data_IF_534437234875
#
_entry.id   IF_534437234875
#
_cell.length_a   1.000
_cell.length_b   1.000
_cell.length_c   1.000
_cell.angle_alpha   90.00
_cell.angle_beta   90.00
_cell.angle_gamma   90.00
#
_symmetry.space_group_name_H-M   'P 1'
#
loop_
_entity.id
_entity.type
_entity.pdbx_description
1 polymer ?
#
# COMPACT_ATOMS: atom_id res chain seq x y z
N UNK A 1 16.19 13.80 -7.66
CA UNK A 1 17.66 13.03 -7.20
C UNK A 1 16.89 11.58 -7.28
N UNK A 2 16.66 10.50 -8.20
CA UNK A 2 15.64 8.89 -7.79
C UNK A 2 17.39 8.59 -7.14
N UNK A 3 16.63 7.97 -5.90
CA UNK A 3 17.30 6.85 -4.81
C UNK A 3 18.05 6.02 -6.00
N UNK A 4 19.24 5.64 -5.40
CA UNK A 4 19.55 4.78 -6.16
C UNK A 4 18.98 3.23 -5.40
N UNK A 5 19.46 2.14 -6.41
CA UNK A 5 18.39 0.93 -5.79
C UNK A 5 19.24 0.22 -5.03
N UNK A 6 19.20 0.20 -3.89
CA UNK A 6 19.57 -0.64 -2.92
C UNK A 6 19.55 -2.31 -3.52
N UNK A 7 20.67 -3.06 -3.41
CA UNK A 7 20.69 -4.64 -3.14
C UNK A 7 19.82 -4.94 -2.01
N UNK A 8 18.42 -6.21 -3.16
CA UNK A 8 17.73 -7.02 -1.83
C UNK A 8 16.12 -5.73 -1.85
N UNK A 9 16.13 -4.67 -2.04
CA UNK A 9 15.16 -3.53 -2.04
C UNK A 9 14.12 -4.28 -3.35
N UNK A 10 13.17 -4.36 -3.03
CA UNK A 10 11.52 -4.44 -3.71
C UNK A 10 11.43 -3.38 -4.46
N UNK A 11 11.07 -2.96 -6.16
CA UNK A 11 10.26 -1.42 -5.88
C UNK A 11 9.15 -1.27 -5.47
N UNK A 12 8.47 -0.25 -5.11
CA UNK A 12 6.95 0.02 -4.72
C UNK A 12 6.58 0.37 -6.75
N UNK A 13 5.40 -0.33 -6.74
CA UNK A 13 4.14 0.26 -7.87
C UNK A 13 3.46 0.56 -7.53
N UNK A 14 2.75 1.85 -7.78
CA UNK A 14 1.52 2.61 -7.49
C UNK A 14 0.28 2.66 -8.24
N UNK A 15 -0.79 1.97 -7.89
CA UNK A 15 -1.80 1.81 -8.32
C UNK A 15 -2.74 2.92 -8.91
N UNK A 16 -2.86 3.50 -9.83
CA UNK A 16 -3.95 4.52 -9.68
C UNK A 16 -3.40 5.84 -9.11
N UNK A 17 -4.39 6.52 -8.80
CA UNK A 17 -4.19 7.64 -7.66
C UNK A 17 -3.59 7.08 -6.35
N UNK A 18 -2.88 6.41 -6.05
CA UNK A 18 -2.55 6.10 -4.77
C UNK A 18 -1.29 7.01 -4.44
N UNK A 19 -0.58 6.92 -5.52
CA UNK A 19 0.57 7.84 -4.98
C UNK A 19 0.35 9.25 -5.04
N UNK A 20 -0.51 9.80 -5.64
CA UNK A 20 -1.24 11.34 -5.53
C UNK A 20 -1.79 11.60 -4.42
N UNK A 21 -2.80 10.70 -4.04
CA UNK A 21 -3.12 10.53 -2.54
C UNK A 21 -2.66 10.65 -1.19
N UNK A 22 -1.86 9.59 -1.34
CA UNK A 22 -0.47 9.11 -0.66
C UNK A 22 0.20 11.12 0.25
N UNK A 23 0.63 11.01 -1.04
CA UNK A 23 1.27 12.61 -1.24
C UNK A 23 0.46 13.92 -0.42
N UNK A 24 -0.72 13.57 -0.35
CA UNK A 24 -1.75 14.55 0.26
C UNK A 24 -1.64 14.53 1.51
N UNK A 25 -1.06 13.44 2.42
CA UNK A 25 -1.30 13.14 3.64
C UNK A 25 -0.30 14.46 4.30
N UNK A 26 -0.71 14.39 5.67
CA UNK A 26 0.75 15.73 5.99
C UNK A 26 1.59 14.53 6.61
N UNK A 27 2.56 15.50 6.48
CA UNK A 27 4.21 14.87 6.49
C UNK A 27 4.37 14.03 7.23
N UNK A 28 4.27 14.13 8.39
CA UNK A 28 4.08 13.16 9.61
C UNK A 28 3.67 11.67 9.03
N UNK A 29 2.41 11.81 8.61
CA UNK A 29 2.26 10.84 8.34
C UNK A 29 2.50 9.86 7.20
N UNK A 30 2.88 10.57 6.02
CA UNK A 30 3.60 10.17 4.93
C UNK A 30 5.67 9.74 5.74
N UNK A 31 5.70 9.88 6.08
CA UNK A 31 7.08 9.71 7.09
C UNK A 31 6.99 8.35 7.66
N UNK A 32 5.92 8.38 8.50
CA UNK A 32 5.67 7.07 9.23
C UNK A 32 5.25 5.57 8.15
N UNK A 33 4.21 6.21 7.26
CA UNK A 33 3.89 5.42 6.74
C UNK A 33 5.15 4.69 5.48
N UNK A 34 6.02 5.72 4.98
CA UNK A 34 7.23 5.68 4.03
C UNK A 34 7.74 4.80 4.02
N UNK A 35 8.01 4.90 5.63
CA UNK A 35 9.10 3.66 7.04
C UNK A 35 8.41 2.35 6.69
N UNK A 36 6.98 2.04 6.92
CA UNK A 36 6.33 0.99 6.81
C UNK A 36 6.72 0.05 5.51
N UNK A 37 6.57 1.15 4.31
CA UNK A 37 6.64 0.75 2.97
C UNK A 37 7.98 0.30 2.85
N UNK A 38 8.82 0.99 3.46
CA UNK A 38 10.06 0.97 3.13
C UNK A 38 11.00 -0.77 4.02
N UNK A 39 10.19 -0.75 4.77
CA UNK A 39 10.07 -2.35 5.93
C UNK A 39 9.65 -3.19 4.50
N UNK A 40 8.62 -3.01 4.29
CA UNK A 40 7.82 -4.18 3.09
C UNK A 40 8.71 -4.77 2.12
N UNK A 41 9.34 -3.62 1.23
CA UNK A 41 10.24 -3.24 0.14
C UNK A 41 11.43 -4.22 0.17
N UNK A 42 11.85 -4.64 1.64
CA UNK A 42 13.11 -5.65 1.98
C UNK A 42 12.54 -6.82 3.13
N UNK A 43 11.30 -7.21 2.89
CA UNK A 43 10.29 -7.95 2.77
C UNK A 43 10.07 -8.29 4.37
N UNK A 44 10.22 -7.21 5.40
CA UNK A 44 9.78 -7.23 6.14
C UNK A 44 8.36 -6.91 6.99
N UNK A 45 7.81 -6.61 8.24
CA UNK A 45 6.72 -6.30 8.53
C UNK A 45 6.84 -5.24 9.55
N UNK A 46 6.37 -3.98 9.04
CA UNK A 46 6.32 -3.20 9.79
C UNK A 46 5.05 -2.95 11.37
N UNK A 47 5.66 -2.96 12.39
CA UNK A 47 4.64 -2.69 13.44
C UNK A 47 3.43 -2.03 13.17
N UNK A 48 2.98 -1.36 12.58
CA UNK A 48 1.72 -0.57 12.15
C UNK A 48 0.91 -1.19 10.91
N UNK A 49 1.77 -2.13 10.26
CA UNK A 49 1.13 -2.96 9.22
C UNK A 49 0.71 -3.81 9.46
N UNK A 50 -0.76 -4.06 9.60
CA UNK A 50 -2.04 -5.53 9.95
C UNK A 50 -2.48 -5.69 8.41
N UNK A 51 -2.88 -7.08 8.40
CA UNK A 51 -3.87 -7.65 7.50
C UNK A 51 -5.13 -7.22 6.71
N UNK A 52 -4.77 -6.54 6.09
CA UNK A 52 -5.87 -6.34 5.10
C UNK A 52 -7.18 -7.11 5.57
N UNK A 53 -8.22 -7.15 5.76
CA UNK A 53 -9.82 -8.11 5.37
C UNK A 53 -10.00 -7.90 4.49
N UNK A 54 -10.40 -8.97 3.62
CA UNK A 54 -11.27 -9.00 2.65
C UNK A 54 -10.53 -9.61 1.41
N UNK A 55 -9.57 -9.76 0.64
CA UNK A 55 -8.97 -9.73 -0.24
C UNK A 55 -8.02 -11.25 0.05
N UNK A 56 -8.10 -11.80 0.84
CA UNK A 56 -7.46 -12.89 1.08
C UNK A 56 -5.53 -12.52 2.03
N UNK A 57 -4.69 -13.70 1.34
CA UNK A 57 -3.39 -13.21 2.62
C UNK A 57 -2.51 -12.24 1.68
N UNK A 58 -1.76 -12.10 2.28
CA UNK A 58 -0.53 -11.15 1.45
C UNK A 58 -1.02 -9.71 0.80
N UNK A 59 -2.38 -9.25 1.44
CA UNK A 59 -2.30 -7.67 1.33
C UNK A 59 -2.56 -7.28 2.90
N UNK A 60 -1.82 -5.75 3.05
CA UNK A 60 -1.80 -5.52 3.97
C UNK A 60 -2.20 -4.18 4.34
N UNK A 61 -2.71 -3.14 5.47
CA UNK A 61 -2.87 -2.07 5.37
C UNK A 61 -1.65 -1.22 6.23
N UNK A 62 -0.93 -0.31 5.98
CA UNK A 62 -0.22 0.91 7.44
C UNK A 62 -1.41 1.31 7.70
N UNK A 63 -1.77 1.92 9.18
CA UNK A 63 -2.94 2.48 9.93
C UNK A 63 -1.83 4.04 10.68
N UNK A 64 -1.87 4.90 10.65
CA UNK A 64 -1.87 6.27 10.69
C UNK A 64 -2.78 6.84 11.65
N UNK A 65 -2.58 7.41 12.70
CA UNK A 65 -3.25 8.41 13.05
C UNK A 65 -2.72 10.01 13.23
N UNK A 66 -3.19 10.87 13.06
CA UNK A 66 -2.62 12.45 12.93
C UNK A 66 -3.78 13.09 13.23
N UNK A 67 -3.95 14.10 14.16
CA UNK A 67 -4.85 15.10 14.39
C UNK A 67 -6.14 15.36 14.33
N UNK A 68 -6.59 13.72 15.26
CA UNK A 68 -7.62 13.49 15.54
C UNK A 68 -8.47 12.97 14.06
N UNK A 69 -7.79 12.63 12.76
CA UNK A 69 -7.87 11.94 11.34
C UNK A 69 -6.73 10.20 11.65
N UNK A 70 -7.84 9.28 10.84
CA UNK A 70 -7.07 8.30 10.15
C UNK A 70 -6.68 8.25 8.89
N UNK A 71 -5.76 8.01 8.66
CA UNK A 71 -4.81 7.44 7.60
C UNK A 71 -4.69 5.67 7.40
N UNK A 72 -4.66 5.89 6.20
CA UNK A 72 -4.67 3.98 5.57
C UNK A 72 -3.84 4.28 4.35
N UNK A 73 -2.70 3.20 4.72
CA UNK A 73 -2.09 2.63 2.76
C UNK A 73 -1.58 1.17 2.74
N UNK A 74 -2.44 0.92 1.66
CA UNK A 74 -2.94 -0.52 1.38
C UNK A 74 -1.80 -1.02 0.12
N UNK A 75 -1.20 -2.01 0.70
CA UNK A 75 -0.48 -2.62 -0.03
C UNK A 75 -0.26 -4.23 -0.32
N UNK A 76 0.41 -4.44 -1.19
CA UNK A 76 0.14 -6.22 -1.43
C UNK A 76 1.63 -6.94 -1.83
N UNK A 77 2.05 -7.67 -1.04
CA UNK A 77 3.36 -8.19 -1.16
C UNK A 77 3.08 -9.87 -2.12
N UNK A 78 2.32 -9.89 -2.88
CA UNK A 78 1.61 -11.51 -3.27
C UNK A 78 2.55 -11.11 -4.35
N UNK A 79 3.24 -10.54 -5.36
CA UNK A 79 4.03 -10.51 -6.33
C UNK A 79 5.75 -10.31 -6.05
N UNK A 80 6.46 -11.41 -6.14
CA UNK A 80 7.81 -11.51 -5.70
C UNK A 80 8.75 -10.38 -6.37
N UNK A 81 8.74 -9.65 -7.45
CA UNK A 81 9.57 -8.47 -7.75
C UNK A 81 8.90 -7.73 -7.54
N UNK A 82 7.88 -7.00 -6.82
CA UNK A 82 7.84 -5.42 -7.10
C UNK A 82 6.53 -5.45 -5.58
N UNK A 83 6.51 -4.65 -4.57
CA UNK A 83 5.40 -4.36 -3.82
C UNK A 83 4.25 -3.45 -4.50
N UNK A 84 3.18 -3.51 -4.76
CA UNK A 84 1.91 -2.42 -4.91
C UNK A 84 1.55 -1.91 -4.26
N UNK A 85 1.38 -0.51 -4.39
CA UNK A 85 0.58 0.49 -3.47
C UNK A 85 -0.34 0.60 -4.00
N UNK A 86 -1.82 0.05 -3.35
CA UNK A 86 -2.87 -0.14 -3.70
C UNK A 86 -4.27 0.81 -3.88
N UNK A 87 -3.85 1.76 -2.39
CA UNK A 87 -4.94 3.21 -2.19
C UNK A 87 -4.27 3.64 -1.05
N UNK A 88 -4.22 4.66 -0.94
CA UNK A 88 -3.90 5.77 0.23
C UNK A 88 -5.13 6.19 0.28
N UNK A 89 -5.67 6.37 1.32
CA UNK A 89 -7.28 7.12 1.69
C UNK A 89 -6.90 7.74 3.27
N UNK A 90 -7.52 8.74 3.35
CA UNK A 90 -7.80 9.44 4.72
C UNK A 90 -9.38 8.61 5.27
N UNK A 91 -9.60 7.50 6.59
CA UNK A 91 -10.72 7.35 6.97
C UNK A 91 -11.28 8.73 6.89
N UNK A 92 -12.73 9.26 6.76
CA UNK A 92 -13.85 9.86 6.46
C UNK A 92 -14.32 9.92 7.94
N UNK A 93 -14.75 8.84 8.96
CA UNK A 93 -15.09 9.18 9.96
C UNK A 93 -14.02 8.34 11.10
N UNK A 94 -13.95 9.08 11.89
CA UNK A 94 -13.13 8.70 12.91
C UNK A 94 -13.99 8.06 13.97
N UNK A 95 -15.15 7.37 14.11
CA UNK A 95 -15.78 6.54 15.09
C UNK A 95 -16.29 5.10 14.34
N UNK A 96 -16.45 5.18 12.93
CA UNK A 96 -16.70 3.64 12.46
C UNK A 96 -15.40 2.90 12.32
N UNK A 97 -15.63 1.65 12.71
CA UNK A 97 -14.40 0.49 12.91
C UNK A 97 -14.70 0.17 11.61
N UNK A 98 -15.87 -0.02 10.81
CA UNK A 98 -15.49 -0.69 9.40
C UNK A 98 -15.47 0.46 8.15
N UNK A 99 -13.94 0.22 7.33
CA UNK A 99 -13.68 1.12 5.97
C UNK A 99 -14.80 1.12 5.39
N UNK A 100 -14.79 2.43 4.93
CA UNK A 100 -15.90 2.38 3.62
C UNK A 100 -15.89 1.35 2.54
N UNK A 101 -17.06 1.52 2.30
CA UNK A 101 -17.54 0.30 1.28
C UNK A 101 -16.70 0.52 -0.32
N UNK A 102 -16.87 1.74 -0.54
CA UNK A 102 -16.04 2.28 -1.72
C UNK A 102 -14.05 2.22 -1.33
N UNK A 103 -13.66 2.46 -0.29
CA UNK A 103 -12.06 1.93 -0.65
C UNK A 103 -11.99 0.50 -0.77
N UNK A 104 -12.86 -0.37 0.54
CA UNK A 104 -12.80 -1.77 -0.04
C UNK A 104 -12.85 -2.61 -1.51
N UNK A 105 -13.65 -1.62 -2.31
CA UNK A 105 -14.20 -1.76 -3.71
C UNK A 105 -13.25 -1.44 -4.50
N UNK A 106 -12.61 -0.15 -4.27
CA UNK A 106 -11.34 0.46 -4.79
C UNK A 106 -10.06 -0.88 -4.75
N UNK A 107 -9.64 -1.10 -3.39
CA UNK A 107 -8.70 -2.01 -2.95
C UNK A 107 -8.77 -3.49 -3.91
N UNK A 108 -9.87 -3.61 -4.35
CA UNK A 108 -10.10 -5.25 -4.79
C UNK A 108 -9.73 -4.66 -6.15
N UNK A 109 -10.54 -3.73 -6.95
CA UNK A 109 -10.31 -3.49 -8.36
C UNK A 109 -8.68 -3.08 -8.49
N UNK A 110 -7.82 -2.42 -7.75
CA UNK A 110 -6.48 -2.30 -8.02
C UNK A 110 -5.81 -3.30 -7.85
N UNK A 111 -6.05 -4.27 -7.12
CA UNK A 111 -5.21 -5.49 -7.30
C UNK A 111 -5.47 -6.06 -8.15
N UNK A 112 -6.54 -6.41 -8.95
CA UNK A 112 -6.96 -7.01 -10.22
C UNK A 112 -5.92 -5.92 -11.44
N UNK A 113 -5.69 -4.66 -11.24
CA UNK A 113 -4.92 -4.21 -12.40
C UNK A 113 -3.46 -4.29 -12.26
N UNK A 114 -2.98 -4.26 -10.72
CA UNK A 114 -1.35 -5.16 -9.90
C UNK A 114 -1.41 -6.20 -10.61
N UNK A 115 -2.16 -7.33 -10.64
CA UNK A 115 -1.96 -8.27 -11.12
C UNK A 115 -1.58 -8.69 -12.66
N UNK A 116 -2.51 -7.89 -13.41
CA UNK A 116 -2.29 -7.57 -15.01
C UNK A 116 -1.28 -7.07 -15.17
N UNK A 117 -0.70 -5.81 -14.04
CA UNK A 117 0.97 -5.59 -14.29
C UNK A 117 2.05 -6.10 -14.57
N UNK A 118 1.60 -7.12 -13.13
CA UNK A 118 2.69 -8.17 -12.49
C UNK A 118 3.04 -9.17 -13.82
N UNK A 119 1.33 -9.37 -14.41
CA UNK A 119 1.76 -10.63 -15.82
C UNK A 119 2.51 -10.25 -16.46
N UNK A 120 2.17 -8.51 -17.11
CA UNK A 120 2.81 -8.16 -18.66
C UNK A 120 4.22 -8.39 -18.01
N UNK A 121 4.91 -7.82 -17.05
CA UNK A 121 6.27 -7.77 -16.50
C UNK A 121 6.89 -9.25 -16.63
N UNK A 122 6.30 -9.69 -16.03
CA UNK A 122 7.15 -10.66 -14.89
C UNK A 122 6.53 -12.04 -15.76
N UNK A 123 5.20 -12.41 -16.40
CA UNK A 123 4.70 -13.61 -16.51
C UNK A 123 5.75 -14.59 -17.95
N UNK A 124 6.39 -14.28 -18.29
CA UNK A 124 7.46 -14.74 -19.64
C UNK A 124 8.44 -15.30 -18.68
N UNK A 125 8.92 -14.88 -17.51
CA UNK A 125 10.19 -15.87 -16.75
C UNK A 125 9.21 -17.37 -16.84
N UNK A 126 9.57 -18.11 -17.62
CA UNK A 126 9.03 -19.53 -17.41
C UNK A 126 10.40 -20.29 -17.08
#
# INVERSE_FOLDING_TARGET
MARDWIIGEKPLAWVGSAKRDFLEFPMPVISEMGNALGVAQFGGLHPSAKPWKGQGSGVFEVVEDFDGDTYRAVYTVRFREVIYVLHAFQKKSPKGIKTARGDVEMVARRLKIAQEDYEARYGEKK
#
